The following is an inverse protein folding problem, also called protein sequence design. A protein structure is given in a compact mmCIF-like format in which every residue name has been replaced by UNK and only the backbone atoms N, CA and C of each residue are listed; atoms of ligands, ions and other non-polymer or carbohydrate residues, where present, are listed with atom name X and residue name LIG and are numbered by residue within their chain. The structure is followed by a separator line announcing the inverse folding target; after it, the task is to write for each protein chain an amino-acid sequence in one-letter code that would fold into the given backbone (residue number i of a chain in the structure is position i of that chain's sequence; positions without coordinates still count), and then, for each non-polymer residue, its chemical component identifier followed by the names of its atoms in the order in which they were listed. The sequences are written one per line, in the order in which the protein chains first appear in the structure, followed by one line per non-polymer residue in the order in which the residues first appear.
data_IF_447632844312
#
_entry.id   IF_447632844312
#
_cell.length_a   1.000
_cell.length_b   1.000
_cell.length_c   1.000
_cell.angle_alpha   90.00
_cell.angle_beta   90.00
_cell.angle_gamma   90.00
#
_symmetry.space_group_name_H-M   'P 1'
#
loop_
_entity.id
_entity.type
_entity.pdbx_description
1 polymer ?
#
# COMPACT_ATOMS: atom_id res chain seq x y z
N UNK A 1 7.05 -3.10 22.96
CA UNK A 1 6.24 -3.04 21.85
C UNK A 1 4.87 -3.62 21.89
N UNK A 2 3.74 -2.68 21.65
CA UNK A 2 2.53 -3.05 21.50
C UNK A 2 2.29 -3.93 20.63
N UNK A 3 1.28 -5.39 20.34
CA UNK A 3 1.28 -6.22 19.61
C UNK A 3 0.16 -6.21 18.78
N UNK A 4 -0.94 -4.90 19.05
CA UNK A 4 -2.09 -4.54 18.24
C UNK A 4 -1.66 -3.57 17.37
N UNK A 5 -2.29 -3.23 16.03
CA UNK A 5 -2.22 -2.59 15.27
C UNK A 5 -3.15 -1.71 15.14
N UNK A 6 -3.33 -0.19 14.77
CA UNK A 6 -4.34 0.73 15.73
C UNK A 6 -3.84 1.62 14.37
N UNK A 7 -4.69 2.40 13.96
CA UNK A 7 -4.96 3.21 12.57
C UNK A 7 -5.26 4.70 13.47
N UNK A 8 -5.17 5.57 14.11
CA UNK A 8 -5.70 6.41 14.85
C UNK A 8 -6.77 7.17 13.70
N UNK A 9 -5.86 8.01 12.34
CA UNK A 9 -6.69 8.47 11.61
C UNK A 9 -7.55 7.79 10.79
N UNK A 10 -7.71 6.32 10.71
CA UNK A 10 -8.58 5.86 9.73
C UNK A 10 -10.07 6.12 10.99
N UNK A 11 -9.94 5.93 12.36
CA UNK A 11 -11.03 5.88 13.53
C UNK A 11 -11.45 7.62 13.33
N UNK A 12 -10.63 7.94 13.20
CA UNK A 12 -11.14 9.58 13.12
C UNK A 12 -12.02 9.90 12.16
N UNK A 13 -11.32 9.40 10.95
CA UNK A 13 -12.41 9.71 9.56
C UNK A 13 -13.72 8.59 10.02
N UNK A 14 -13.75 7.60 10.43
CA UNK A 14 -15.18 6.87 10.24
C UNK A 14 -15.75 7.63 10.93
N UNK A 15 -15.56 8.64 12.04
CA UNK A 15 -16.51 9.08 12.92
C UNK A 15 -16.59 10.64 12.72
N UNK A 16 -16.64 10.75 11.63
CA UNK A 16 -16.95 11.61 11.06
C UNK A 16 -16.09 13.06 11.61
N UNK A 17 -14.82 12.79 12.28
CA UNK A 17 -13.98 14.10 12.41
C UNK A 17 -13.28 14.42 11.85
N UNK A 18 -13.15 15.87 11.88
CA UNK A 18 -12.60 16.61 11.04
C UNK A 18 -10.69 16.36 11.50
N UNK A 19 -9.73 16.16 10.19
CA UNK A 19 -8.56 15.73 10.38
C UNK A 19 -7.88 17.10 9.59
N UNK A 20 -7.37 17.98 10.11
CA UNK A 20 -6.13 19.04 9.43
C UNK A 20 -5.09 18.36 9.37
N UNK A 21 -4.25 18.37 7.98
CA UNK A 21 -3.58 18.22 7.31
C UNK A 21 -2.28 18.79 7.09
N UNK A 22 -0.90 18.54 6.27
CA UNK A 22 -0.18 19.12 6.04
C UNK A 22 0.90 18.37 4.80
N UNK A 23 0.77 19.05 3.62
CA UNK A 23 1.55 18.55 2.68
C UNK A 23 3.22 18.53 2.85
N UNK A 24 3.99 17.43 2.58
CA UNK A 24 5.64 17.15 2.93
C UNK A 24 5.62 17.35 1.40
N UNK A 25 6.41 18.02 0.67
CA UNK A 25 7.27 18.30 -0.70
C UNK A 25 8.53 18.26 -0.52
N UNK A 26 9.34 18.52 0.75
CA UNK A 26 10.84 18.47 0.53
C UNK A 26 10.99 17.46 0.29
N UNK A 27 11.01 16.04 0.55
CA UNK A 27 11.83 14.85 0.45
C UNK A 27 12.49 14.66 1.69
N UNK A 28 12.51 15.53 2.74
CA UNK A 28 13.83 15.68 3.78
C UNK A 28 13.26 14.87 4.92
N UNK A 29 13.45 14.02 5.37
CA UNK A 29 13.16 13.45 6.70
C UNK A 29 13.14 14.44 7.78
N UNK A 30 14.24 15.65 8.26
CA UNK A 30 14.54 16.60 8.95
C UNK A 30 13.32 17.52 9.15
N UNK A 31 12.83 17.81 7.84
CA UNK A 31 11.75 18.84 7.77
C UNK A 31 10.46 17.91 8.24
N UNK A 32 10.07 16.91 7.91
CA UNK A 32 9.10 15.80 8.73
C UNK A 32 9.11 15.97 10.00
N UNK A 33 10.20 15.93 10.27
CA UNK A 33 10.06 15.51 11.76
C UNK A 33 9.98 16.61 12.28
N UNK A 34 10.87 17.82 11.64
CA UNK A 34 9.74 19.40 12.38
C UNK A 34 8.39 19.62 12.14
N UNK A 35 7.99 19.07 11.31
CA UNK A 35 6.68 19.42 10.55
C UNK A 35 5.82 18.31 11.72
N UNK A 36 6.00 17.15 12.14
CA UNK A 36 4.77 16.52 12.81
C UNK A 36 5.51 17.14 14.42
N UNK A 37 6.18 17.86 14.40
CA UNK A 37 5.77 18.62 16.12
C UNK A 37 4.97 19.77 15.73
N UNK A 38 3.83 20.25 15.18
CA UNK A 38 3.63 21.36 14.57
C UNK A 38 2.05 21.11 15.06
N UNK A 39 1.47 19.80 15.16
CA UNK A 39 0.42 19.19 15.87
C UNK A 39 -0.86 18.92 15.02
N UNK A 40 -0.70 18.76 13.67
CA UNK A 40 -1.19 18.34 12.38
C UNK A 40 -1.82 16.99 12.82
N UNK A 41 -3.13 17.01 12.44
CA UNK A 41 -3.58 15.35 12.74
C UNK A 41 -2.70 14.46 12.03
N UNK A 42 -2.71 15.01 10.52
CA UNK A 42 -2.34 13.88 9.85
C UNK A 42 -0.90 14.33 9.00
N UNK A 43 0.26 14.46 8.30
CA UNK A 43 1.15 14.74 7.08
C UNK A 43 1.05 13.82 6.09
N UNK A 44 0.97 14.70 4.95
CA UNK A 44 1.04 13.71 3.94
C UNK A 44 2.17 13.84 2.67
N UNK A 45 2.92 12.98 2.67
CA UNK A 45 4.04 12.68 2.43
C UNK A 45 3.88 12.69 0.34
N UNK A 46 4.68 12.99 -0.50
CA UNK A 46 4.06 13.34 -1.79
C UNK A 46 5.21 12.63 -2.20
N UNK A 47 4.55 10.78 -2.82
CA UNK A 47 5.45 10.65 -3.68
C UNK A 47 5.21 10.72 -5.27
N UNK A 48 4.33 11.71 -5.91
CA UNK A 48 3.44 12.04 -6.88
C UNK A 48 4.53 13.29 -7.92
N UNK A 49 4.57 14.24 -6.85
CA UNK A 49 4.62 15.72 -7.58
C UNK A 49 5.80 15.97 -6.61
N UNK A 50 6.72 15.23 -5.28
CA UNK A 50 8.19 15.38 -4.98
C UNK A 50 8.77 14.40 -5.36
N UNK A 51 10.18 14.46 -5.64
CA UNK A 51 11.03 13.61 -5.63
C UNK A 51 11.44 12.61 -4.62
N UNK A 52 10.58 12.05 -3.97
CA UNK A 52 10.65 10.49 -3.18
C UNK A 52 10.68 9.56 -3.53
N UNK A 53 11.79 8.85 -3.27
CA UNK A 53 12.14 7.50 -3.82
C UNK A 53 11.40 6.57 -2.77
N UNK A 54 11.63 5.28 -2.41
CA UNK A 54 10.71 4.00 -1.71
C UNK A 54 11.64 4.26 -0.24
N UNK A 55 13.29 4.55 -0.08
CA UNK A 55 13.85 5.12 0.96
C UNK A 55 13.71 6.28 1.50
N UNK A 56 13.47 7.52 0.86
CA UNK A 56 12.74 8.70 1.16
C UNK A 56 11.51 8.94 1.84
N UNK A 57 10.84 7.96 1.35
CA UNK A 57 9.21 7.46 2.53
C UNK A 57 9.82 7.23 3.73
N UNK A 58 10.10 5.86 3.43
CA UNK A 58 10.75 5.35 4.62
C UNK A 58 11.31 5.77 5.90
N UNK A 59 12.53 6.79 4.98
CA UNK A 59 13.10 7.87 6.29
C UNK A 59 12.21 9.09 6.75
N UNK A 60 11.28 9.43 6.30
CA UNK A 60 9.98 10.29 6.66
C UNK A 60 9.10 9.76 7.58
N UNK A 61 8.77 8.37 7.47
CA UNK A 61 7.71 7.44 8.14
C UNK A 61 8.66 7.09 9.02
N UNK A 62 9.82 6.86 9.61
CA UNK A 62 10.62 6.89 10.82
C UNK A 62 10.72 8.12 11.38
N UNK A 63 10.69 9.14 10.80
CA UNK A 63 11.20 10.44 11.30
C UNK A 63 9.49 10.79 12.38
N UNK A 64 8.42 10.37 11.87
CA UNK A 64 7.25 10.81 12.27
C UNK A 64 6.31 10.06 12.91
N UNK A 65 7.02 8.68 12.96
CA UNK A 65 7.04 7.63 14.04
C UNK A 65 6.50 7.86 15.83
N UNK A 66 7.56 8.60 16.17
CA UNK A 66 7.04 8.89 17.74
C UNK A 66 6.14 9.70 17.57
N UNK A 67 5.54 10.73 17.05
CA UNK A 67 4.50 12.07 17.12
C UNK A 67 2.82 11.19 16.40
N UNK A 68 2.50 12.42 17.20
CA UNK A 68 0.90 12.25 17.49
C UNK A 68 0.36 12.25 15.75
N UNK A 69 0.93 13.24 15.28
CA UNK A 69 0.74 13.33 13.49
C UNK A 69 0.54 11.91 12.87
N UNK A 70 -0.32 11.38 12.24
CA UNK A 70 -0.62 10.16 11.43
C UNK A 70 0.37 10.38 9.92
N UNK A 71 1.04 9.43 9.45
CA UNK A 71 1.56 9.70 7.96
C UNK A 71 0.69 9.05 7.20
N UNK A 72 0.39 10.32 5.64
CA UNK A 72 -0.17 9.14 4.74
C UNK A 72 0.49 9.49 3.71
N UNK A 73 0.90 8.22 2.77
CA UNK A 73 1.64 8.31 1.84
C UNK A 73 0.69 8.56 0.28
N UNK A 74 1.31 9.46 -0.70
CA UNK A 74 1.00 9.45 -2.12
C UNK A 74 1.43 8.88 -3.01
N UNK A 75 1.39 7.71 -3.33
CA UNK A 75 2.57 7.01 -4.43
C UNK A 75 2.38 7.67 -5.63
N UNK A 76 3.56 7.15 -6.23
CA UNK A 76 3.61 8.05 -7.95
C UNK A 76 2.54 7.46 -8.70
N UNK A 77 1.59 6.63 -8.55
CA UNK A 77 0.40 6.07 -9.43
C UNK A 77 -0.07 4.81 -8.24
N UNK A 78 -1.43 4.71 -8.67
CA UNK A 78 -2.55 3.56 -7.93
C UNK A 78 -2.23 2.03 -8.04
N UNK A 79 -0.99 1.76 -9.00
CA UNK A 79 -0.45 0.04 -9.27
C UNK A 79 -0.29 -0.38 -8.30
N UNK A 80 -0.36 -1.54 -8.69
CA UNK A 80 -0.02 -2.83 -7.34
C UNK A 80 0.90 -2.84 -6.75
N UNK A 81 2.03 -3.01 -7.78
CA UNK A 81 3.93 -3.01 -7.15
C UNK A 81 3.94 -1.74 -6.52
N UNK A 82 3.90 -0.56 -6.60
CA UNK A 82 3.82 0.17 -6.28
C UNK A 82 2.94 0.64 -4.27
N UNK A 83 2.16 0.25 -4.48
CA UNK A 83 1.36 -0.16 -3.39
C UNK A 83 1.68 -1.31 -2.49
N UNK A 84 2.08 -1.77 -2.97
CA UNK A 84 2.76 -3.46 -2.27
C UNK A 84 3.79 -2.43 -1.73
N UNK A 85 4.84 -1.90 -2.43
CA UNK A 85 5.99 -1.00 -1.71
C UNK A 85 5.96 -0.54 -0.64
N UNK A 86 4.71 0.54 -0.66
CA UNK A 86 4.57 1.22 0.39
C UNK A 86 3.94 0.71 1.72
N UNK A 87 3.38 0.03 1.53
CA UNK A 87 2.83 -1.05 2.63
C UNK A 87 3.76 -1.59 3.12
N UNK A 88 4.55 -2.66 2.79
CA UNK A 88 5.25 -3.02 3.06
C UNK A 88 6.50 -2.75 3.77
N UNK A 89 6.49 -0.61 3.43
CA UNK A 89 7.63 -0.33 4.28
C UNK A 89 6.74 0.27 5.92
N UNK A 90 5.38 -0.37 5.88
CA UNK A 90 4.31 0.14 6.82
C UNK A 90 3.04 1.45 7.15
N UNK A 91 3.48 1.98 5.79
CA UNK A 91 2.20 2.63 5.70
C UNK A 91 1.16 2.12 5.77
N UNK A 92 0.22 2.93 6.43
CA UNK A 92 -1.35 2.26 7.11
C UNK A 92 -2.46 3.06 6.16
N UNK A 93 -2.40 4.19 5.52
CA UNK A 93 -2.97 5.21 5.13
C UNK A 93 -2.70 5.65 3.79
N UNK A 94 -3.21 5.50 2.73
CA UNK A 94 -2.96 5.71 1.81
C UNK A 94 -3.27 7.11 0.69
N UNK A 95 -3.14 7.71 0.17
CA UNK A 95 -4.13 8.55 -1.07
C UNK A 95 -3.38 8.47 -2.67
N UNK A 96 -4.24 7.35 -2.95
CA UNK A 96 -4.01 7.41 -4.85
C UNK A 96 -4.79 8.00 -5.34
N UNK A 97 -3.63 8.93 -6.42
CA UNK A 97 -4.24 9.75 -7.46
C UNK A 97 -4.94 9.47 -8.66
N UNK A 98 -5.38 10.10 -9.43
CA UNK A 98 -5.90 9.91 -10.39
C UNK A 98 -6.76 8.60 -10.46
N UNK A 99 -8.06 8.31 -9.80
CA UNK A 99 -8.93 7.39 -9.33
C UNK A 99 -9.97 7.74 -10.08
N UNK A 100 -10.09 7.14 -11.49
CA UNK A 100 -11.71 7.83 -12.15
C UNK A 100 -12.64 7.25 -12.44
N UNK A 101 -12.65 5.84 -11.66
CA UNK A 101 -13.61 5.05 -12.31
C UNK A 101 -13.81 4.20 -10.55
N UNK A 102 -14.80 3.24 -10.71
CA UNK A 102 -15.47 2.80 -9.58
C UNK A 102 -14.55 1.47 -9.58
N UNK A 103 -13.97 0.92 -10.94
CA UNK A 103 -13.23 -0.25 -11.20
C UNK A 103 -11.79 -0.05 -10.50
N UNK A 104 -11.16 1.28 -11.23
CA UNK A 104 -10.29 1.46 -10.35
C UNK A 104 -9.98 1.66 -8.92
N UNK A 105 -10.96 2.21 -8.09
CA UNK A 105 -11.18 2.43 -7.08
C UNK A 105 -11.43 0.84 -6.09
N UNK A 106 -11.40 0.05 -6.94
CA UNK A 106 -11.95 -1.46 -6.78
C UNK A 106 -10.68 -2.41 -6.67
N UNK A 107 -9.81 -2.16 -7.88
CA UNK A 107 -8.27 -2.81 -7.94
C UNK A 107 -7.50 -2.26 -7.35
N UNK A 108 -7.52 -0.83 -6.51
CA UNK A 108 -6.55 -0.50 -5.52
C UNK A 108 -7.07 -1.00 -4.01
N UNK A 109 -7.93 -0.82 -3.60
CA UNK A 109 -8.63 -1.54 -2.62
C UNK A 109 -8.33 -2.70 -2.67
N UNK A 110 -8.32 -3.77 -3.67
CA UNK A 110 -7.08 -5.15 -3.97
C UNK A 110 -5.93 -5.06 -3.51
N UNK A 111 -5.50 -3.96 -3.99
CA UNK A 111 -4.04 -3.70 -4.17
C UNK A 111 -3.41 -3.76 -2.44
N UNK A 112 -4.37 -3.22 -1.48
CA UNK A 112 -4.05 -3.21 -0.53
C UNK A 112 -4.53 -4.17 0.68
N UNK A 113 -5.48 -5.09 0.40
CA UNK A 113 -5.73 -6.54 1.26
C UNK A 113 -5.07 -8.23 0.87
N UNK A 114 -4.14 -8.45 1.56
CA UNK A 114 -4.41 -9.75 1.63
C UNK A 114 -4.96 -10.52 1.10
N UNK A 115 -4.74 -11.48 0.08
CA UNK A 115 -5.65 -12.43 -0.86
C UNK A 115 -6.33 -12.93 0.26
N UNK A 116 -7.75 -13.09 0.28
CA UNK A 116 -8.87 -13.82 1.20
C UNK A 116 -8.48 -15.21 0.77
N UNK A 117 -7.93 -15.67 2.30
CA UNK A 117 -7.36 -17.52 1.98
C UNK A 117 -9.22 -17.69 1.92
N UNK A 118 -9.32 -18.23 0.63
CA UNK A 118 -9.97 -19.15 0.75
C UNK A 118 -9.37 -20.83 1.19
N UNK A 119 -9.52 -21.78 1.49
CA UNK A 119 -9.29 -23.13 2.66
C UNK A 119 -8.69 -24.05 0.95
N UNK A 120 -8.86 -23.19 0.00
CA UNK A 120 -8.64 -24.38 -1.79
C UNK A 120 -7.85 -24.03 -2.29
N UNK A 121 -6.92 -24.64 -2.58
CA UNK A 121 -5.76 -24.47 -3.61
C UNK A 121 -3.96 -23.27 -3.44
N UNK A 122 -3.70 -24.17 -2.32
CA UNK A 122 -2.49 -24.06 -2.56
C UNK A 122 -2.31 -25.25 -2.98
N UNK A 123 -1.56 -24.83 -4.52
CA UNK A 123 -1.03 -26.14 -5.38
C UNK A 123 0.46 -26.59 -4.25
N UNK A 124 0.83 -27.46 -3.59
CA UNK A 124 1.85 -27.61 -2.87
C UNK A 124 3.15 -27.37 -3.76
N UNK A 125 4.07 -27.11 -3.67
CA UNK A 125 5.44 -26.21 -4.42
C UNK A 125 5.98 -27.83 -4.11
N UNK A 126 6.30 -28.56 -5.31
CA UNK A 126 6.64 -29.72 -5.59
C UNK A 126 6.25 -31.35 -5.93
N UNK A 127 5.28 -30.87 -6.71
CA UNK A 127 5.04 -31.70 -7.88
C UNK A 127 5.87 -31.37 -9.32
N UNK A 128 6.85 -31.89 -9.85
CA UNK A 128 7.66 -32.32 -10.77
C UNK A 128 6.05 -32.59 -12.07
N UNK A 129 6.81 -31.83 -13.03
CA UNK A 129 6.02 -32.16 -14.33
C UNK A 129 6.88 -33.51 -14.79
N UNK A 130 5.51 -34.78 -14.31
CA UNK A 130 6.20 -36.03 -15.34
C UNK A 130 4.99 -36.76 -15.83
N UNK A 131 4.96 -36.67 -17.25
CA UNK A 131 4.47 -37.63 -17.88
C UNK A 131 3.10 -37.21 -18.40
N UNK A 132 2.67 -36.95 -19.58
CA UNK A 132 1.29 -38.27 -20.12
C UNK A 132 0.66 -37.36 -20.85
N UNK A 133 1.22 -36.65 -22.03
CA UNK A 133 0.16 -36.62 -23.92
C UNK A 133 1.21 -37.38 -24.71
N UNK A 134 0.66 -38.60 -24.79
CA UNK A 134 0.62 -39.81 -25.51
C UNK A 134 -0.69 -39.93 -26.18
N UNK A 135 -0.88 -39.69 -27.53
CA UNK A 135 -1.98 -40.17 -28.13
C UNK A 135 -3.16 -39.47 -28.55
N UNK A 136 -3.30 -39.02 -30.16
CA UNK A 136 -4.38 -39.07 -30.57
C UNK A 136 -4.05 -37.64 -32.15
N UNK A 137 -3.19 -38.73 -33.11
CA UNK A 137 -3.27 -38.43 -34.43
C UNK A 137 -3.26 -39.38 -34.70
N UNK A 138 -3.82 -39.23 -36.50
CA UNK A 138 -4.31 -40.26 -37.05
C UNK A 138 -5.45 -41.34 -37.16
N UNK A 139 -6.33 -40.32 -37.55
CA UNK A 139 -7.30 -40.74 -38.30
C UNK A 139 -7.60 -41.30 -39.65
N UNK A 140 -8.20 -42.55 -39.86
CA UNK A 140 -8.21 -42.89 -40.99
C UNK A 140 -8.63 -44.50 -41.32
N UNK A 141 -9.61 -44.26 -42.26
CA UNK A 141 -10.20 -46.12 -42.56
C UNK A 141 -10.47 -47.11 -41.18
N UNK A 142 -11.58 -47.70 -41.63
CA UNK A 142 -12.70 -47.80 -42.48
C UNK A 142 -14.42 -47.88 -41.77
#
# INVERSE_FOLDING_TARGET
MNALLSNPFKRGLLRGETQIGLWLSSTSSYMAEIAATSGYDWLLIDGEHAPNTIQDLYHQLQAIAPYASQPVIRPVEGNRSLIKQVLDIGARTLLVPMVDTAEQAREVVSATRYPHREPRRWRRRGESGALGKGGELYGGGE
#
